data_IF_004271649467
#
_entry.id   IF_004271649467
#
_cell.length_a   1.000
_cell.length_b   1.000
_cell.length_c   1.000
_cell.angle_alpha   90.00
_cell.angle_beta   90.00
_cell.angle_gamma   90.00
#
_symmetry.space_group_name_H-M   'P 1'
#
loop_
_entity.id
_entity.type
_entity.pdbx_description
1 polymer ?
#
# COMPACT_ATOMS: atom_id res chain seq x y z
N UNK A 1 -37.89 21.30 -31.19
CA UNK A 1 -36.31 21.06 -30.60
C UNK A 1 -36.95 21.97 -29.05
N UNK A 2 -36.68 20.58 -27.91
CA UNK A 2 -36.49 20.48 -26.80
C UNK A 2 -35.80 19.60 -26.47
N UNK A 3 -34.31 20.21 -26.00
CA UNK A 3 -33.76 18.90 -25.77
C UNK A 3 -33.70 18.44 -24.04
N UNK A 4 -34.18 17.11 -23.43
CA UNK A 4 -34.58 16.87 -22.54
C UNK A 4 -32.79 16.20 -22.16
N UNK A 5 -31.92 16.64 -21.48
CA UNK A 5 -30.82 16.10 -20.46
C UNK A 5 -31.27 15.93 -19.37
N UNK A 6 -31.92 14.54 -19.31
CA UNK A 6 -31.77 13.87 -17.99
C UNK A 6 -30.62 13.50 -17.24
N UNK A 7 -30.00 14.01 -16.22
CA UNK A 7 -28.99 13.40 -15.77
C UNK A 7 -29.09 11.93 -14.79
N UNK A 8 -28.41 11.47 -15.27
CA UNK A 8 -28.25 10.14 -14.78
C UNK A 8 -28.61 9.69 -13.31
N UNK A 9 -29.27 9.72 -12.49
CA UNK A 9 -29.22 9.49 -11.24
C UNK A 9 -29.10 7.54 -11.00
N UNK A 10 -28.07 6.66 -11.30
CA UNK A 10 -28.05 5.59 -11.28
C UNK A 10 -27.68 5.31 -9.64
N UNK A 11 -29.10 5.08 -9.07
CA UNK A 11 -29.22 4.36 -7.53
C UNK A 11 -28.55 2.80 -7.81
N UNK A 12 -27.20 2.61 -7.45
CA UNK A 12 -26.82 1.31 -7.23
C UNK A 12 -27.40 0.97 -5.64
N UNK A 13 -28.28 -0.16 -5.62
CA UNK A 13 -28.66 -1.13 -4.31
C UNK A 13 -27.63 -2.05 -4.45
N UNK A 14 -26.62 -2.09 -2.96
CA UNK A 14 -25.80 -3.49 -3.30
C UNK A 14 -26.44 -3.78 -1.84
N UNK A 15 -26.97 -5.14 -1.58
CA UNK A 15 -27.18 -5.63 -0.59
C UNK A 15 -25.88 -6.68 -0.27
N UNK A 16 -25.09 -5.91 1.04
CA UNK A 16 -23.93 -7.14 1.76
C UNK A 16 -24.43 -8.79 2.37
N UNK A 17 -24.23 -9.53 1.85
CA UNK A 17 -23.74 -10.67 2.44
C UNK A 17 -22.61 -11.53 2.94
N UNK A 18 -22.56 -11.16 3.82
CA UNK A 18 -21.28 -11.96 4.56
C UNK A 18 -20.57 -12.91 3.89
N UNK A 19 -19.54 -11.71 2.98
CA UNK A 19 -18.39 -11.81 2.53
C UNK A 19 -18.08 -12.20 1.23
N UNK A 20 -18.79 -12.65 0.75
CA UNK A 20 -19.30 -13.59 -0.92
C UNK A 20 -19.94 -13.13 -1.65
N UNK A 21 -20.00 -12.34 -2.86
CA UNK A 21 -21.15 -12.13 -3.72
C UNK A 21 -21.78 -11.02 -3.52
N UNK A 22 -21.66 -10.45 -4.85
CA UNK A 22 -22.33 -8.92 -5.13
C UNK A 22 -23.51 -8.74 -6.52
N UNK A 23 -24.42 -8.68 -5.98
CA UNK A 23 -25.89 -8.73 -6.82
C UNK A 23 -26.37 -7.26 -7.06
N UNK A 24 -25.82 -7.14 -8.23
CA UNK A 24 -25.88 -5.14 -8.07
C UNK A 24 -27.32 -5.51 -9.05
N UNK A 25 -28.39 -4.87 -8.83
CA UNK A 25 -29.37 -4.76 -9.54
C UNK A 25 -29.45 -3.15 -10.26
N UNK A 26 -29.67 -2.95 -11.32
CA UNK A 26 -30.20 -1.59 -11.92
C UNK A 26 -31.47 -1.31 -12.54
N UNK A 27 -31.81 -0.43 -12.34
CA UNK A 27 -33.28 -0.07 -12.20
C UNK A 27 -33.46 1.02 -13.34
N UNK A 28 -33.62 0.75 -14.65
CA UNK A 28 -33.44 1.64 -15.63
C UNK A 28 -35.10 2.45 -15.48
N UNK A 29 -35.38 3.36 -15.43
CA UNK A 29 -36.73 4.04 -15.36
C UNK A 29 -36.97 5.01 -15.74
N UNK A 30 -37.26 4.80 -17.37
CA UNK A 30 -37.98 6.22 -18.19
C UNK A 30 -39.33 6.20 -17.83
N UNK A 31 -40.26 7.00 -17.61
CA UNK A 31 -41.64 7.63 -17.81
C UNK A 31 -41.79 7.98 -18.72
N UNK A 32 -42.41 7.56 -19.52
CA UNK A 32 -43.71 8.05 -20.62
C UNK A 32 -44.58 7.10 -20.62
N UNK A 33 -45.90 7.23 -20.89
CA UNK A 33 -47.02 6.91 -20.39
C UNK A 33 -47.24 5.61 -21.78
N UNK A 34 -47.91 4.83 -21.19
CA UNK A 34 -48.57 3.92 -21.70
C UNK A 34 -48.07 2.65 -22.68
N UNK A 35 -47.18 1.88 -21.53
CA UNK A 35 -46.54 0.32 -22.16
C UNK A 35 -46.13 -0.24 -21.10
N UNK A 36 -46.33 -1.77 -20.93
CA UNK A 36 -45.95 -2.39 -20.08
C UNK A 36 -44.42 -2.80 -20.55
N UNK A 37 -43.59 -2.13 -19.33
CA UNK A 37 -42.01 -2.35 -19.68
C UNK A 37 -41.86 -3.70 -19.15
N UNK A 38 -41.45 -4.79 -20.42
CA UNK A 38 -40.68 -6.23 -20.39
C UNK A 38 -39.25 -5.59 -19.62
N UNK A 39 -38.93 -5.82 -18.37
CA UNK A 39 -37.44 -5.29 -18.13
C UNK A 39 -36.78 -6.80 -18.11
N UNK A 40 -35.84 -6.58 -19.46
CA UNK A 40 -34.93 -7.97 -19.05
C UNK A 40 -33.93 -7.97 -18.00
N UNK A 41 -33.90 -8.64 -17.73
CA UNK A 41 -33.11 -9.17 -16.36
C UNK A 41 -31.66 -9.37 -16.77
N UNK A 42 -30.97 -8.74 -17.18
CA UNK A 42 -29.26 -9.19 -17.45
C UNK A 42 -28.65 -9.50 -16.56
N UNK A 43 -28.54 -11.22 -15.94
CA UNK A 43 -27.21 -11.51 -15.15
C UNK A 43 -26.42 -11.58 -15.78
N UNK A 44 -25.52 -10.79 -15.47
CA UNK A 44 -24.13 -10.37 -15.75
C UNK A 44 -23.35 -11.66 -14.35
N UNK A 45 -22.32 -12.36 -14.62
CA UNK A 45 -21.65 -12.71 -13.57
C UNK A 45 -20.40 -11.97 -13.51
N UNK A 46 -20.20 -11.04 -12.05
CA UNK A 46 -18.85 -10.60 -12.29
C UNK A 46 -18.01 -11.82 -11.68
N UNK A 47 -17.18 -12.24 -12.98
CA UNK A 47 -16.00 -12.83 -12.07
C UNK A 47 -15.29 -12.33 -11.22
N UNK A 48 -15.26 -13.10 -10.08
CA UNK A 48 -14.63 -13.00 -8.59
C UNK A 48 -13.32 -12.92 -8.65
N UNK A 49 -12.95 -11.99 -9.41
CA UNK A 49 -11.41 -11.69 -9.75
C UNK A 49 -10.96 -12.09 -7.90
N UNK A 50 -10.10 -13.48 -7.62
CA UNK A 50 -9.88 -13.72 -6.90
C UNK A 50 -9.05 -12.35 -5.33
N UNK A 51 -9.12 -11.91 -4.03
CA UNK A 51 -8.58 -11.03 -3.71
C UNK A 51 -7.32 -11.14 -3.93
N UNK A 52 -6.65 -9.87 -4.06
CA UNK A 52 -5.26 -9.65 -4.53
C UNK A 52 -4.90 -8.74 -2.71
N UNK A 53 -4.08 -10.00 -1.96
CA UNK A 53 -3.20 -9.93 -1.24
C UNK A 53 -1.95 -8.33 -1.32
N UNK A 54 -1.90 -7.57 -0.29
CA UNK A 54 -0.29 -6.65 -0.22
C UNK A 54 0.33 -7.66 0.81
N UNK A 55 1.55 -7.76 0.81
CA UNK A 55 2.55 -7.46 1.54
C UNK A 55 3.84 -7.02 1.51
N UNK A 56 4.24 -5.75 1.96
CA UNK A 56 5.59 -5.80 2.18
C UNK A 56 6.88 -6.02 2.87
N UNK A 57 8.31 -6.25 2.13
CA UNK A 57 9.34 -7.11 2.85
C UNK A 57 10.39 -6.18 2.79
N UNK A 58 11.38 -6.27 3.78
CA UNK A 58 12.73 -5.22 3.57
C UNK A 58 13.74 -5.62 2.39
N UNK A 59 14.08 -4.87 1.56
CA UNK A 59 15.58 -5.57 0.55
C UNK A 59 16.40 -6.57 1.70
N UNK A 60 16.55 -7.55 0.97
CA UNK A 60 17.91 -8.57 1.89
C UNK A 60 16.97 -9.55 2.76
N UNK A 61 15.66 -9.07 3.05
CA UNK A 61 15.28 -10.10 3.96
C UNK A 61 14.18 -11.45 3.58
N UNK A 62 13.55 -12.04 4.02
CA UNK A 62 12.71 -13.20 3.80
C UNK A 62 11.35 -13.15 4.02
N UNK A 63 10.52 -13.50 2.64
CA UNK A 63 8.58 -13.13 3.02
C UNK A 63 7.87 -14.53 2.88
N UNK A 64 7.36 -15.07 3.55
CA UNK A 64 7.11 -16.08 3.04
C UNK A 64 4.88 -15.52 2.46
N UNK A 65 4.94 -16.35 1.69
CA UNK A 65 3.83 -16.57 0.72
C UNK A 65 3.04 -17.77 1.04
N UNK A 66 1.51 -17.33 1.59
CA UNK A 66 0.59 -18.52 1.93
C UNK A 66 0.00 -19.16 0.52
N UNK A 67 -0.16 -20.21 0.10
CA UNK A 67 -0.73 -20.71 -0.89
C UNK A 67 -2.38 -20.65 -0.25
N UNK A 68 -2.93 -21.28 -1.31
CA UNK A 68 -4.86 -20.96 -1.01
C UNK A 68 -5.22 -22.13 0.18
N UNK A 69 -5.91 -22.16 0.89
CA UNK A 69 -6.58 -22.31 1.82
C UNK A 69 -7.25 -23.96 1.09
N UNK A 70 -7.45 -24.05 0.19
CA UNK A 70 -7.41 -25.51 -0.40
C UNK A 70 -6.20 -26.79 -0.17
N UNK A 71 -5.52 -26.72 0.23
CA UNK A 71 -4.27 -27.83 -0.25
C UNK A 71 -4.37 -28.94 0.20
N UNK A 72 -5.72 -29.38 0.94
CA UNK A 72 -5.62 -30.56 1.73
C UNK A 72 -5.94 -31.40 0.49
N UNK A 73 -6.34 -31.02 -0.79
CA UNK A 73 -6.72 -31.78 -1.95
C UNK A 73 -5.93 -31.51 -2.84
N UNK A 74 -4.43 -31.13 -2.71
CA UNK A 74 -3.28 -30.74 -3.60
C UNK A 74 -2.91 -31.71 -3.87
N UNK A 75 -2.45 -32.19 -5.21
CA UNK A 75 -2.19 -33.50 -6.01
C UNK A 75 -1.21 -32.53 -7.07
N UNK A 76 -1.26 -31.39 -7.05
CA UNK A 76 -0.36 -30.38 -7.79
C UNK A 76 -0.34 -28.88 -7.27
N UNK A 77 0.68 -28.52 -7.29
CA UNK A 77 0.56 -26.70 -6.94
C UNK A 77 1.70 -26.17 -7.58
N UNK A 78 1.39 -25.04 -7.90
CA UNK A 78 2.50 -24.29 -8.91
C UNK A 78 2.24 -22.49 -8.03
N UNK A 79 3.46 -21.86 -8.38
CA UNK A 79 3.72 -20.40 -7.70
C UNK A 79 4.21 -19.69 -9.12
N UNK A 80 3.86 -18.77 -9.71
CA UNK A 80 3.68 -17.92 -10.23
C UNK A 80 3.93 -16.56 -10.40
N UNK A 81 4.97 -16.16 -11.09
CA UNK A 81 5.49 -14.49 -11.18
C UNK A 81 5.05 -13.81 -12.22
N UNK A 82 4.22 -12.72 -11.76
CA UNK A 82 3.84 -11.54 -12.94
C UNK A 82 4.13 -10.46 -12.55
N UNK A 83 4.52 -9.79 -13.38
CA UNK A 83 4.70 -8.65 -13.96
C UNK A 83 5.22 -7.59 -14.94
N UNK A 84 3.42 -6.91 -15.01
CA UNK A 84 2.72 -6.52 -16.51
C UNK A 84 2.57 -7.28 -17.15
N UNK A 85 3.29 -7.92 -18.07
CA UNK A 85 2.84 -8.92 -19.41
C UNK A 85 4.29 -9.69 -19.56
N UNK A 86 4.74 -10.17 -18.61
CA UNK A 86 5.88 -10.88 -18.08
C UNK A 86 5.40 -11.69 -17.30
N UNK A 87 5.69 -13.02 -17.39
CA UNK A 87 5.31 -14.13 -16.53
C UNK A 87 6.47 -15.25 -16.34
N UNK A 88 6.61 -15.94 -15.30
CA UNK A 88 7.28 -17.22 -15.73
C UNK A 88 6.67 -17.78 -14.03
N UNK A 89 7.19 -19.27 -13.99
CA UNK A 89 6.87 -20.05 -13.18
C UNK A 89 8.07 -19.76 -12.24
N UNK A 90 8.35 -20.59 -11.12
CA UNK A 90 8.86 -20.04 -9.50
C UNK A 90 9.39 -21.21 -9.00
N UNK A 91 7.66 -22.36 -8.32
CA UNK A 91 7.86 -23.39 -8.23
C UNK A 91 6.48 -24.29 -8.44
N UNK A 92 6.87 -25.45 -8.98
CA UNK A 92 6.12 -27.04 -9.13
C UNK A 92 6.12 -27.64 -8.32
N UNK A 93 5.26 -28.49 -7.91
CA UNK A 93 5.18 -29.33 -6.88
C UNK A 93 4.16 -30.67 -7.16
N UNK A 94 4.50 -31.49 -7.56
CA UNK A 94 3.61 -32.82 -7.80
C UNK A 94 3.47 -33.72 -5.74
N UNK A 95 2.25 -33.57 -5.98
CA UNK A 95 2.23 -34.66 -3.96
C UNK A 95 2.67 -36.18 -4.89
N UNK A 96 3.54 -36.30 -3.56
CA UNK A 96 4.62 -38.04 -3.98
C UNK A 96 5.90 -37.37 -4.30
N UNK A 97 6.52 -36.41 -5.03
CA UNK A 97 7.42 -36.05 -5.42
C UNK A 97 8.71 -35.91 -4.42
N UNK A 98 9.92 -36.31 -4.50
CA UNK A 98 10.76 -36.42 -3.06
C UNK A 98 10.96 -34.29 -3.22
N UNK A 99 11.23 -33.51 -4.57
CA UNK A 99 11.45 -32.50 -4.66
C UNK A 99 10.55 -31.52 -5.45
N UNK A 100 10.49 -30.40 -5.42
CA UNK A 100 10.01 -29.28 -5.77
C UNK A 100 10.56 -28.74 -6.82
N UNK A 101 10.23 -28.84 -8.12
CA UNK A 101 11.02 -27.79 -9.14
C UNK A 101 10.38 -26.44 -8.72
N UNK A 102 12.22 -25.89 -8.81
CA UNK A 102 12.33 -24.63 -8.69
C UNK A 102 12.75 -24.13 -10.24
N UNK A 103 12.43 -22.86 -10.39
CA UNK A 103 12.61 -22.14 -11.76
C UNK A 103 13.75 -21.05 -11.75
N UNK A 104 14.15 -20.29 -12.33
CA UNK A 104 15.16 -19.39 -12.77
C UNK A 104 14.62 -17.71 -12.72
N UNK A 105 14.15 -16.82 -12.20
CA UNK A 105 15.71 -16.24 -11.62
C UNK A 105 15.63 -16.47 -9.90
N UNK A 106 14.36 -16.93 -9.47
CA UNK A 106 14.64 -17.19 -7.85
C UNK A 106 14.64 -18.55 -7.10
N UNK A 107 15.65 -18.91 -8.43
CA UNK A 107 16.00 -20.23 -8.24
C UNK A 107 17.58 -20.30 -7.31
N UNK A 108 16.79 -20.96 -5.92
CA UNK A 108 18.34 -21.01 -4.73
C UNK A 108 18.03 -20.30 -3.79
N UNK A 109 17.08 -18.97 -3.79
CA UNK A 109 16.60 -18.46 -2.80
C UNK A 109 14.92 -18.78 -2.54
N UNK A 110 14.65 -19.88 -2.57
CA UNK A 110 13.08 -20.02 -2.26
C UNK A 110 13.01 -21.42 -1.97
N UNK A 111 12.00 -21.87 -0.92
CA UNK A 111 11.61 -22.62 0.16
C UNK A 111 10.46 -22.69 -0.02
N UNK A 112 10.18 -23.74 -0.66
CA UNK A 112 8.81 -24.82 -1.08
C UNK A 112 8.46 -25.40 0.41
N UNK A 113 7.06 -25.80 0.70
CA UNK A 113 6.72 -26.13 2.15
C UNK A 113 5.56 -26.78 1.78
N UNK A 114 5.86 -28.11 1.44
CA UNK A 114 4.58 -29.41 0.56
C UNK A 114 3.96 -29.65 1.35
N UNK A 115 3.69 -29.61 3.11
CA UNK A 115 2.58 -30.05 3.87
C UNK A 115 1.50 -29.07 3.58
N UNK A 116 2.01 -27.36 3.29
CA UNK A 116 0.87 -26.43 3.41
C UNK A 116 0.93 -25.59 2.13
N UNK A 117 1.69 -25.87 0.59
CA UNK A 117 2.15 -25.23 -0.21
C UNK A 117 2.56 -24.09 -0.18
N UNK A 118 3.40 -23.19 0.95
CA UNK A 118 3.76 -21.94 1.18
C UNK A 118 4.75 -21.70 0.40
N UNK A 119 5.28 -20.65 0.32
CA UNK A 119 6.94 -20.27 -0.21
C UNK A 119 7.31 -19.68 0.59
N UNK A 120 8.14 -19.48 1.18
CA UNK A 120 9.51 -18.36 1.35
C UNK A 120 10.60 -18.18 0.35
N UNK A 121 10.11 -17.13 0.06
CA UNK A 121 11.17 -16.40 -0.51
C UNK A 121 12.15 -15.44 0.19
N UNK A 122 13.38 -16.00 -0.10
CA UNK A 122 14.65 -15.82 0.79
C UNK A 122 15.38 -14.69 -0.11
N UNK A 123 16.37 -13.74 0.89
CA UNK A 123 16.94 -12.32 0.04
C UNK A 123 16.32 -11.92 -0.52
N UNK A 124 15.21 -10.99 -0.23
CA UNK A 124 14.49 -10.61 -1.01
C UNK A 124 15.24 -9.19 -1.77
N UNK A 125 14.70 -8.89 -3.09
CA UNK A 125 15.52 -7.87 -4.04
C UNK A 125 14.32 -7.24 -4.47
N UNK A 126 14.92 -5.65 -4.81
CA UNK A 126 13.66 -4.74 -5.46
C UNK A 126 13.68 -5.61 -6.70
N UNK A 127 13.95 -6.10 -7.74
CA UNK A 127 13.15 -6.81 -8.84
C UNK A 127 12.29 -7.76 -8.40
N UNK A 128 12.22 -8.64 -7.35
CA UNK A 128 11.22 -8.99 -6.77
C UNK A 128 9.69 -8.74 -6.35
N UNK A 129 10.11 -7.25 -6.80
CA UNK A 129 8.56 -6.35 -6.60
C UNK A 129 7.38 -7.02 -7.93
N UNK A 130 6.54 -7.61 -7.50
CA UNK A 130 5.12 -8.06 -8.30
C UNK A 130 4.02 -8.99 -8.12
N UNK A 131 3.67 -9.80 -8.78
CA UNK A 131 2.40 -10.28 -8.07
C UNK A 131 2.94 -11.95 -8.37
N UNK A 132 2.36 -12.33 -6.94
CA UNK A 132 2.98 -13.72 -7.01
C UNK A 132 1.42 -14.67 -6.66
N UNK A 133 1.44 -15.71 -7.73
CA UNK A 133 -0.06 -16.62 -7.80
C UNK A 133 0.44 -18.12 -7.80
N UNK A 134 -0.28 -18.34 -6.60
CA UNK A 134 -0.42 -19.85 -6.33
C UNK A 134 -1.85 -20.52 -6.91
N UNK A 135 -1.71 -21.48 -7.65
CA UNK A 135 -2.49 -22.24 -8.22
C UNK A 135 -2.87 -23.59 -7.53
N UNK A 136 -3.79 -24.70 -7.18
CA UNK A 136 -3.86 -25.75 -6.89
C UNK A 136 -4.16 -26.46 -7.85
N UNK A 137 -4.19 -27.59 -8.33
CA UNK A 137 -4.64 -28.63 -9.23
C UNK A 137 -4.97 -27.99 -10.69
N UNK A 138 -4.40 -26.91 -11.41
CA UNK A 138 -4.31 -25.41 -12.15
C UNK A 138 -5.82 -25.01 -11.96
N UNK A 139 -6.91 -25.24 -10.97
CA UNK A 139 -7.79 -24.27 -10.69
C UNK A 139 -7.82 -22.59 -10.63
N UNK A 140 -7.31 -22.00 -11.46
CA UNK A 140 -7.53 -20.46 -11.26
C UNK A 140 -8.38 -19.75 -10.51
N UNK A 141 -9.75 -20.20 -10.73
CA UNK A 141 -10.59 -19.24 -9.72
C UNK A 141 -10.52 -19.50 -8.21
N UNK A 142 -9.73 -20.05 -8.01
CA UNK A 142 -9.23 -20.37 -6.48
C UNK A 142 -7.72 -19.92 -5.77
N UNK A 143 -6.90 -19.08 -6.86
CA UNK A 143 -5.46 -18.79 -7.20
C UNK A 143 -5.51 -17.71 -5.95
N UNK A 144 -4.30 -18.08 -5.29
CA UNK A 144 -4.33 -16.92 -4.05
C UNK A 144 -3.23 -15.89 -5.05
N UNK A 145 -3.65 -14.65 -4.85
CA UNK A 145 -2.67 -13.25 -5.96
C UNK A 145 -2.34 -12.96 -4.66
N UNK A 146 -1.25 -12.75 -4.46
CA UNK A 146 -0.28 -12.17 -3.58
C UNK A 146 0.43 -10.43 -4.16
N UNK A 147 0.36 -9.50 -4.59
CA UNK A 147 1.03 -8.66 -5.04
C UNK A 147 2.55 -8.08 -3.63
N UNK A 148 3.72 -8.31 -3.87
CA UNK A 148 5.13 -8.00 -2.95
C UNK A 148 5.46 -7.38 -3.58
N UNK A 149 5.50 -5.98 -2.34
CA UNK A 149 6.36 -4.87 -2.55
C UNK A 149 7.80 -4.87 -1.67
N UNK A 150 8.65 -4.78 -2.34
CA UNK A 150 10.32 -5.11 -1.41
C UNK A 150 10.51 -3.57 -1.30
N UNK A 151 10.88 -2.92 -0.46
CA UNK A 151 10.85 -2.05 0.13
C UNK A 151 12.34 -1.50 0.74
N UNK A 152 13.28 -0.19 0.57
CA UNK A 152 14.34 -0.20 1.21
C UNK A 152 13.67 0.27 2.81
N UNK A 153 14.54 0.26 3.84
CA UNK A 153 14.49 0.81 4.67
C UNK A 153 14.78 2.26 5.14
N UNK A 154 14.14 3.21 5.41
CA UNK A 154 14.35 4.94 5.35
C UNK A 154 15.32 5.21 6.02
N UNK A 155 16.15 5.87 5.63
CA UNK A 155 17.38 6.40 6.47
C UNK A 155 17.20 7.28 7.18
N UNK A 156 17.90 7.67 8.25
CA UNK A 156 18.02 8.73 9.48
C UNK A 156 17.75 9.91 8.71
N UNK A 157 16.80 11.01 8.93
CA UNK A 157 16.24 12.17 8.12
C UNK A 157 16.99 13.21 8.40
N UNK A 158 18.03 14.38 7.55
CA UNK A 158 18.59 15.16 8.35
C UNK A 158 17.36 16.36 8.66
N UNK A 159 17.33 17.58 9.56
CA UNK A 159 16.72 18.06 10.35
C UNK A 159 17.27 19.41 10.32
N UNK A 160 16.95 20.64 9.55
CA UNK A 160 17.52 21.83 9.75
C UNK A 160 17.13 23.18 9.25
N UNK A 161 17.04 24.11 9.82
CA UNK A 161 16.39 25.29 9.45
C UNK A 161 16.91 26.20 8.16
N UNK A 162 15.98 27.51 7.22
CA UNK A 162 16.92 28.44 6.89
C UNK A 162 16.81 29.86 7.65
N UNK A 163 16.33 30.04 8.38
CA UNK A 163 16.31 30.91 9.52
C UNK A 163 16.40 30.89 11.03
N UNK A 164 16.78 31.68 11.73
CA UNK A 164 16.70 31.97 13.30
C UNK A 164 16.21 33.00 13.83
N UNK A 165 15.91 33.72 13.16
CA UNK A 165 15.30 35.05 13.53
C UNK A 165 13.97 35.73 14.19
N UNK A 166 14.11 35.87 14.90
CA UNK A 166 12.81 36.62 15.33
C UNK A 166 12.15 37.46 14.49
N UNK A 167 10.59 37.47 14.49
CA UNK A 167 9.54 38.13 13.26
C UNK A 167 9.78 37.73 11.91
N UNK A 168 11.28 36.40 11.09
CA UNK A 168 10.70 36.05 10.21
C UNK A 168 10.33 35.34 10.26
N UNK A 169 9.98 34.48 8.82
CA UNK A 169 9.57 33.28 8.64
C UNK A 169 10.03 32.00 8.88
N UNK A 170 10.40 30.97 9.27
CA UNK A 170 10.93 30.29 9.42
C UNK A 170 10.66 29.12 9.16
N UNK A 171 11.41 28.47 8.67
CA UNK A 171 11.44 26.88 7.24
C UNK A 171 12.13 25.93 8.45
N UNK A 172 11.60 24.99 8.96
CA UNK A 172 12.50 23.54 9.41
C UNK A 172 12.22 22.69 7.94
N UNK A 173 13.12 22.05 7.46
CA UNK A 173 13.63 20.83 6.42
C UNK A 173 13.77 19.34 7.13
N UNK A 174 12.99 18.55 6.16
CA UNK A 174 13.24 17.20 6.55
C UNK A 174 13.59 16.40 5.34
N UNK A 175 14.64 16.53 5.19
CA UNK A 175 15.46 15.46 3.94
C UNK A 175 15.81 13.95 4.71
N UNK A 176 14.90 13.13 3.52
CA UNK A 176 15.71 11.41 3.52
C UNK A 176 16.16 11.40 2.58
N UNK A 177 17.29 10.66 2.38
CA UNK A 177 18.26 10.48 1.30
C UNK A 177 18.14 9.10 0.32
N UNK A 178 17.45 8.26 1.62
CA UNK A 178 17.14 6.57 1.02
C UNK A 178 15.70 6.22 1.78
N UNK A 179 15.98 5.44 0.83
CA UNK A 179 14.14 4.92 0.72
C UNK A 179 13.02 5.34 1.04
N UNK A 180 12.06 4.90 0.11
CA UNK A 180 10.53 5.82 0.02
C UNK A 180 10.21 6.00 1.47
N UNK A 181 9.36 7.48 1.74
CA UNK A 181 9.22 7.91 2.51
C UNK A 181 7.65 8.20 2.49
N UNK A 182 6.38 7.06 2.92
CA UNK A 182 5.68 7.17 2.90
C UNK A 182 4.18 8.29 4.16
N UNK A 183 5.07 8.44 5.41
CA UNK A 183 4.87 9.27 6.16
C UNK A 183 6.05 9.89 6.50
N UNK A 184 5.61 11.51 7.35
CA UNK A 184 6.17 12.18 7.54
C UNK A 184 5.31 12.83 9.06
N UNK A 185 5.89 13.01 10.19
CA UNK A 185 5.31 13.04 11.69
C UNK A 185 6.19 14.18 12.01
N UNK A 186 5.90 15.52 12.24
CA UNK A 186 6.60 16.56 13.09
C UNK A 186 6.25 16.60 14.35
N UNK A 187 6.88 16.76 15.51
CA UNK A 187 6.90 16.95 16.63
C UNK A 187 7.74 17.96 17.27
N UNK A 188 7.15 18.64 18.46
CA UNK A 188 7.78 19.94 19.39
C UNK A 188 8.04 19.45 20.40
N UNK A 189 9.04 19.12 21.16
CA UNK A 189 9.39 18.62 22.06
C UNK A 189 8.87 17.59 22.77
N UNK A 190 9.18 16.67 21.97
CA UNK A 190 8.73 15.34 21.92
C UNK A 190 7.04 14.79 21.81
N UNK A 191 6.38 16.50 21.80
CA UNK A 191 4.77 15.85 22.03
C UNK A 191 4.28 16.31 20.49
N UNK A 192 3.30 15.98 20.03
CA UNK A 192 2.35 16.64 18.74
C UNK A 192 2.55 18.11 18.96
N UNK A 193 2.45 19.00 17.32
CA UNK A 193 2.67 20.05 17.86
C UNK A 193 1.35 20.82 17.80
N UNK A 194 1.78 21.79 18.61
CA UNK A 194 0.67 22.52 19.37
C UNK A 194 -0.30 22.84 18.47
N UNK A 195 -1.62 22.98 18.81
CA UNK A 195 -2.88 23.45 17.74
C UNK A 195 -3.17 24.81 17.93
N UNK A 196 -2.54 25.60 18.86
CA UNK A 196 -2.51 26.92 19.12
C UNK A 196 -2.01 28.11 18.28
N UNK A 197 -0.70 27.32 17.91
CA UNK A 197 0.28 27.64 17.19
C UNK A 197 0.33 27.61 15.73
N UNK A 198 0.50 28.94 14.59
CA UNK A 198 0.36 28.38 13.48
C UNK A 198 1.05 27.91 12.57
N UNK A 199 1.15 26.57 13.21
CA UNK A 199 2.17 25.84 12.43
C UNK A 199 1.70 25.19 10.68
N UNK A 200 2.51 25.89 9.80
CA UNK A 200 1.73 24.99 8.14
C UNK A 200 2.53 23.86 7.85
N UNK A 201 2.22 23.23 7.19
CA UNK A 201 2.93 21.94 6.86
C UNK A 201 2.98 21.98 4.82
N UNK A 202 4.04 22.01 4.75
CA UNK A 202 4.17 21.69 3.00
C UNK A 202 2.85 20.64 2.51
N UNK A 203 2.86 20.71 1.35
CA UNK A 203 1.85 19.35 0.61
C UNK A 203 2.34 17.88 1.04
N UNK A 204 3.87 18.29 0.83
CA UNK A 204 4.60 16.75 1.02
C UNK A 204 5.09 16.33 2.63
N UNK A 205 4.78 17.56 3.26
CA UNK A 205 4.59 17.39 4.73
C UNK A 205 6.33 17.63 5.16
N UNK A 206 7.31 17.81 4.04
CA UNK A 206 8.88 17.65 4.36
C UNK A 206 9.45 18.95 5.02
N UNK A 207 8.84 20.33 4.97
CA UNK A 207 8.76 21.93 5.01
C UNK A 207 7.18 21.85 6.58
N UNK A 208 7.90 22.00 7.47
CA UNK A 208 7.14 22.68 8.62
C UNK A 208 7.58 24.29 9.04
N UNK A 209 6.29 25.45 8.35
CA UNK A 209 6.57 26.60 8.22
C UNK A 209 6.08 27.61 9.15
N UNK A 210 6.74 28.22 10.07
CA UNK A 210 6.67 29.49 11.11
C UNK A 210 6.59 30.49 10.50
N UNK A 211 5.36 30.99 10.50
CA UNK A 211 5.14 32.31 9.39
C UNK A 211 5.39 33.36 9.95
N UNK A 212 6.10 33.63 11.33
CA UNK A 212 6.27 34.27 12.88
C UNK A 212 6.94 34.04 13.48
N UNK A 213 8.20 33.90 13.66
CA UNK A 213 9.06 33.97 14.25
C UNK A 213 9.08 34.12 15.89
N UNK A 214 8.91 33.47 17.21
CA UNK A 214 8.80 34.16 18.46
C UNK A 214 9.57 33.30 19.19
N UNK A 215 10.16 33.94 20.48
CA UNK A 215 10.74 33.34 21.55
C UNK A 215 10.16 31.74 22.01
N UNK A 216 8.79 31.95 22.07
CA UNK A 216 8.15 30.51 22.31
C UNK A 216 7.98 29.73 21.77
N UNK A 217 8.73 30.02 19.58
CA UNK A 217 8.97 28.46 19.13
C UNK A 217 10.25 28.17 19.44
N UNK A 218 11.63 28.59 20.80
CA UNK A 218 12.28 28.20 20.83
C UNK A 218 11.82 26.46 21.27
N UNK A 219 12.65 24.76 21.03
CA UNK A 219 12.68 23.98 21.64
C UNK A 219 13.06 23.15 20.75
N UNK A 220 12.82 21.65 21.18
CA UNK A 220 13.52 20.79 20.32
C UNK A 220 12.59 20.27 18.95
N UNK A 221 12.57 20.36 17.85
CA UNK A 221 11.77 19.58 16.88
C UNK A 221 12.13 18.55 16.41
N UNK A 222 11.08 17.48 16.12
CA UNK A 222 11.93 15.93 15.48
C UNK A 222 10.64 15.84 14.10
N UNK A 223 12.00 15.57 13.35
CA UNK A 223 11.03 14.67 12.18
C UNK A 223 11.06 13.08 12.33
N UNK A 224 9.92 12.68 12.28
CA UNK A 224 9.70 11.19 12.38
C UNK A 224 9.43 10.74 10.59
N UNK A 225 9.63 9.88 9.86
CA UNK A 225 9.78 9.60 8.64
C UNK A 225 9.79 7.69 8.63
N UNK A 226 8.56 7.45 8.14
CA UNK A 226 8.31 6.08 7.99
C UNK A 226 7.69 5.52 6.48
N UNK A 227 8.52 4.07 6.10
CA UNK A 227 7.35 2.98 5.28
C UNK A 227 6.67 1.80 6.28
N UNK A 228 6.02 0.72 5.26
CA UNK A 228 5.61 0.12 5.82
C UNK A 228 6.66 -1.07 6.32
N UNK A 229 8.01 -1.01 6.03
CA UNK A 229 8.87 -1.81 7.04
C UNK A 229 9.75 -1.45 8.18
N UNK A 230 9.79 0.30 8.05
CA UNK A 230 10.85 1.09 8.86
C UNK A 230 10.82 2.65 9.23
N UNK A 231 10.86 3.36 10.03
CA UNK A 231 10.59 4.41 10.69
C UNK A 231 12.02 4.98 11.25
N UNK A 232 12.54 6.15 10.90
CA UNK A 232 13.52 6.88 11.88
C UNK A 232 13.30 8.46 12.10
N UNK A 233 14.30 8.68 12.97
CA UNK A 233 13.67 10.06 13.62
C UNK A 233 15.14 10.72 13.66
N UNK A 234 15.22 12.36 13.87
CA UNK A 234 15.88 13.48 14.07
C UNK A 234 15.58 14.34 14.46
N UNK A 235 16.04 14.96 15.06
CA UNK A 235 15.65 16.52 15.55
C UNK A 235 17.02 17.53 15.40
N UNK A 236 16.17 18.78 15.58
CA UNK A 236 16.50 20.42 15.59
C UNK A 236 16.45 20.69 16.74
N UNK A 237 17.14 21.27 17.43
CA UNK A 237 17.31 22.60 18.78
C UNK A 237 17.13 23.96 18.00
N UNK A 238 16.21 23.88 17.68
CA UNK A 238 15.66 25.34 17.07
C UNK A 238 16.27 26.25 18.46
N UNK A 239 16.69 27.18 18.32
CA UNK A 239 17.36 28.76 19.20
C UNK A 239 16.55 30.02 18.05
N UNK A 240 15.85 30.67 18.49
CA UNK A 240 15.76 32.11 17.74
C UNK A 240 16.66 33.46 18.63
N UNK A 241 17.64 33.84 17.79
CA UNK A 241 18.19 34.80 18.04
C UNK A 241 17.49 36.06 17.58
N UNK A 242 17.45 37.14 19.06
CA UNK A 242 16.57 38.38 19.14
C UNK A 242 17.51 39.39 20.08
N UNK A 243 16.90 40.56 20.85
CA UNK A 243 18.02 41.41 21.51
C UNK A 243 17.99 40.58 23.32
N UNK A 244 17.51 39.45 23.24
CA UNK A 244 17.91 38.52 24.96
C UNK A 244 17.59 37.52 24.45
N UNK A 245 18.50 35.99 24.65
CA UNK A 245 18.75 34.71 24.62
C UNK A 245 17.28 34.01 24.60
N UNK A 246 17.14 33.21 24.35
CA UNK A 246 16.40 31.80 25.04
C UNK A 246 17.36 31.15 26.36
#
# INVERSE_FOLDING_TARGET
MLICLCPEFVRKSCTFFAGKVSLCSAILGCSSSGGILLTSLELWAAEAEGTLERKAAAVGSSVLLPAPDSVKLMTFLQWKYLNGTASHFIVQYHKGSSDPTAHAPSRGRVIFYPANGSLLLENVLETDNGIYVATINMVESEARRILLEVLKPVSRPQVWSNSLRVQSAIKLFCDVSEGRVDTIVWKKDRKPLPQERDFRLSKNLRILNIPEGQKSDCGSYSCNVSNEISWQESSLNLTIAGNSFC
#
